data_IF_315768434348
#
_entry.id   IF_315768434348
#
_cell.length_a   1.000
_cell.length_b   1.000
_cell.length_c   1.000
_cell.angle_alpha   90.00
_cell.angle_beta   90.00
_cell.angle_gamma   90.00
#
_symmetry.space_group_name_H-M   'P 1'
#
loop_
_entity.id
_entity.type
_entity.pdbx_description
1 polymer ?
#
# COMPACT_ATOMS: atom_id res chain seq x y z
N UNK A 1 3.49 1.95 13.63
CA UNK A 1 3.14 0.53 12.98
C UNK A 1 4.54 -0.60 13.31
N UNK A 2 3.18 -1.36 13.44
CA UNK A 2 3.75 -2.73 14.14
C UNK A 2 4.38 -3.70 13.28
N UNK A 3 5.35 -4.91 13.83
CA UNK A 3 6.48 -5.07 12.93
C UNK A 3 5.18 -6.52 12.04
N UNK A 4 3.72 -6.63 12.38
CA UNK A 4 3.22 -7.48 11.63
C UNK A 4 2.90 -6.41 10.50
N UNK A 5 2.59 -5.16 10.66
CA UNK A 5 2.34 -4.54 9.30
C UNK A 5 3.24 -4.02 8.31
N UNK A 6 4.81 -3.87 8.89
CA UNK A 6 5.87 -4.38 7.83
C UNK A 6 5.86 -5.18 6.92
N UNK A 7 5.85 -6.46 7.55
CA UNK A 7 5.67 -7.64 7.19
C UNK A 7 4.79 -7.94 6.29
N UNK A 8 3.61 -7.61 6.40
CA UNK A 8 2.33 -7.52 5.34
C UNK A 8 2.74 -6.86 4.31
N UNK A 9 3.44 -5.33 4.33
CA UNK A 9 3.60 -4.41 3.72
C UNK A 9 4.46 -5.10 2.60
N UNK A 10 5.75 -5.09 3.21
CA UNK A 10 6.86 -5.85 2.50
C UNK A 10 6.48 -7.25 1.57
N UNK A 11 5.14 -8.56 2.34
CA UNK A 11 4.86 -9.12 1.25
C UNK A 11 4.05 -8.64 0.01
N UNK A 12 3.41 -7.40 0.34
CA UNK A 12 2.78 -6.87 -1.42
C UNK A 12 3.97 -5.78 -2.20
N UNK A 13 5.29 -5.95 -1.74
CA UNK A 13 6.20 -5.35 -2.08
C UNK A 13 6.11 -3.87 -2.09
N UNK A 14 5.29 -3.47 -1.25
CA UNK A 14 5.78 -2.23 -0.47
C UNK A 14 7.25 -2.18 0.34
N UNK A 15 7.86 -0.79 0.45
CA UNK A 15 9.19 -0.62 1.35
C UNK A 15 8.51 0.98 1.77
N UNK A 16 9.26 0.75 3.29
CA UNK A 16 9.36 1.96 4.16
C UNK A 16 10.09 2.44 3.85
N UNK A 17 10.16 3.60 3.72
CA UNK A 17 11.38 4.92 3.25
C UNK A 17 11.09 6.47 4.61
N UNK A 18 11.33 6.11 5.43
CA UNK A 18 11.50 6.75 6.35
C UNK A 18 9.94 7.37 6.98
N UNK A 19 9.29 8.23 6.61
CA UNK A 19 7.51 8.44 6.74
C UNK A 19 6.73 8.02 5.96
N UNK A 20 7.54 7.68 4.51
CA UNK A 20 6.67 7.02 3.10
C UNK A 20 6.74 5.62 3.06
N UNK A 21 5.68 4.86 2.25
CA UNK A 21 5.56 3.28 2.11
C UNK A 21 5.63 3.49 0.54
N UNK A 22 6.60 2.98 -0.09
CA UNK A 22 6.99 2.86 -1.35
C UNK A 22 6.36 1.30 -2.01
N UNK A 23 5.65 1.52 -3.07
CA UNK A 23 5.26 0.19 -3.87
C UNK A 23 7.03 0.18 -4.92
N UNK A 24 7.57 -1.20 -4.84
CA UNK A 24 8.49 -1.16 -5.67
C UNK A 24 8.32 -1.58 -7.23
N UNK A 25 6.81 -1.99 -7.06
CA UNK A 25 6.74 -2.66 -8.67
C UNK A 25 5.91 -1.39 -9.47
N UNK A 26 5.41 -0.61 -9.07
CA UNK A 26 3.43 -0.02 -9.10
C UNK A 26 4.31 1.45 -9.07
N UNK A 27 5.43 2.07 -8.34
CA UNK A 27 5.72 3.26 -8.21
C UNK A 27 4.64 4.01 -7.26
N UNK A 28 3.65 3.42 -6.25
CA UNK A 28 3.36 3.97 -5.74
C UNK A 28 3.46 4.63 -4.10
N UNK A 29 3.39 5.86 -4.01
CA UNK A 29 3.79 6.52 -2.75
C UNK A 29 2.89 7.45 -2.07
N UNK A 30 3.17 6.68 -0.20
CA UNK A 30 1.54 6.96 0.38
C UNK A 30 2.38 6.91 1.57
N UNK A 31 1.52 8.08 2.39
CA UNK A 31 2.56 8.50 3.66
C UNK A 31 2.04 6.90 4.79
N UNK A 32 2.89 6.56 5.52
CA UNK A 32 2.95 5.40 6.92
C UNK A 32 2.03 6.12 7.51
N UNK A 33 1.23 7.66 7.68
CA UNK A 33 0.23 7.56 9.12
C UNK A 33 -0.91 6.80 8.11
N UNK A 34 -1.57 7.06 6.95
CA UNK A 34 -2.16 6.12 6.34
C UNK A 34 -2.63 4.69 6.80
N UNK A 35 -1.25 3.85 6.92
CA UNK A 35 -1.25 2.06 7.04
C UNK A 35 -1.29 2.48 8.92
N UNK A 36 -0.59 3.46 9.24
CA UNK A 36 -0.66 3.18 11.13
C UNK A 36 -2.15 3.36 11.64
N UNK A 37 -2.97 4.10 10.98
CA UNK A 37 -4.53 4.60 11.05
C UNK A 37 -5.57 3.18 11.24
N UNK A 38 -5.11 2.06 10.60
CA UNK A 38 -5.46 1.03 10.40
C UNK A 38 -5.06 -0.32 11.27
N UNK A 39 -5.47 -0.27 12.53
CA UNK A 39 -5.36 -0.68 13.56
C UNK A 39 -4.96 -2.53 13.63
N UNK A 40 -5.66 -2.77 12.54
CA UNK A 40 -5.63 -4.49 12.38
C UNK A 40 -5.24 -5.04 11.03
N UNK A 41 -4.39 -6.28 10.95
CA UNK A 41 -3.70 -6.47 9.77
C UNK A 41 -4.95 -6.93 8.94
N UNK A 42 -5.89 -7.43 9.09
CA UNK A 42 -7.11 -7.18 7.68
C UNK A 42 -7.18 -6.35 7.49
N UNK A 43 -7.69 -5.21 7.87
CA UNK A 43 -7.84 -3.45 7.36
C UNK A 43 -6.54 -2.86 6.69
N UNK A 44 -5.62 -3.04 6.82
CA UNK A 44 -4.40 -2.66 6.33
C UNK A 44 -4.31 -3.60 4.87
N UNK A 45 -4.79 -4.94 5.05
CA UNK A 45 -4.87 -5.65 4.20
C UNK A 45 -5.85 -5.38 2.97
N UNK A 46 -7.00 -5.26 3.50
CA UNK A 46 -8.06 -4.47 2.32
C UNK A 46 -7.72 -3.41 1.49
N UNK A 47 -6.85 -2.23 2.26
CA UNK A 47 -6.63 -0.93 2.10
C UNK A 47 -5.85 -1.06 0.95
N UNK A 48 -4.67 -1.86 1.41
CA UNK A 48 -3.91 -2.60 0.25
C UNK A 48 -3.93 -2.99 -0.77
N UNK A 49 -5.00 -3.77 -0.80
CA UNK A 49 -5.57 -4.29 -2.24
C UNK A 49 -6.61 -3.40 -2.89
N UNK A 50 -7.70 -2.95 -2.17
CA UNK A 50 -8.12 -1.30 -2.47
C UNK A 50 -7.30 -0.41 -3.34
N UNK A 51 -5.95 0.04 -2.58
CA UNK A 51 -4.75 1.15 -3.87
C UNK A 51 -4.47 -0.15 -4.85
N UNK A 52 -4.00 -1.03 -4.95
CA UNK A 52 -3.52 -2.03 -5.68
C UNK A 52 -4.93 -2.34 -7.22
N UNK A 53 -6.02 -2.61 -6.73
CA UNK A 53 -7.40 -2.67 -7.18
C UNK A 53 -7.36 -1.27 -8.28
N UNK A 54 -7.19 -0.05 -7.70
CA UNK A 54 -7.49 0.83 -8.36
C UNK A 54 -6.32 1.35 -9.36
N UNK A 55 -5.02 1.30 -8.80
CA UNK A 55 -3.77 1.37 -9.72
C UNK A 55 -3.71 0.50 -10.62
N UNK A 56 -4.73 -0.77 -10.75
CA UNK A 56 -4.77 -1.71 -12.03
C UNK A 56 -6.05 -1.25 -12.98
N UNK A 57 -7.17 -0.75 -12.42
CA UNK A 57 -7.89 0.06 -13.28
C UNK A 57 -7.45 1.75 -13.70
N UNK A 58 -6.42 2.16 -13.17
CA UNK A 58 -5.94 3.36 -14.05
C UNK A 58 -5.20 3.20 -14.44
N UNK A 59 -4.36 2.15 -15.12
CA UNK A 59 -3.99 1.82 -15.93
C UNK A 59 -4.61 1.47 -17.32
N UNK A 60 -5.61 0.87 -17.25
CA UNK A 60 -6.53 0.05 -18.14
C UNK A 60 -7.39 1.20 -18.37
N UNK A 61 -7.59 2.78 -17.85
CA UNK A 61 -8.46 3.91 -18.60
C UNK A 61 -8.29 4.83 -18.78
N UNK A 62 -6.79 5.18 -19.55
CA UNK A 62 -6.07 5.85 -20.05
C UNK A 62 -6.01 5.55 -21.39
N UNK A 63 -7.13 5.90 -21.98
CA UNK A 63 -7.34 5.43 -23.57
C UNK A 63 -8.91 6.55 -23.62
N UNK A 64 -8.81 7.61 -23.69
CA UNK A 64 -9.03 9.02 -24.22
C UNK A 64 -8.67 9.26 -25.27
#
# INVERSE_FOLDING_TARGET
MTNEQKAILEKFGFRIEGEEVKHLKLGIVRNKKEFVSHATSEELQDYIKSILRNQCQWRRGVSE
#
